data_IF_235365349207
#
_entry.id   IF_235365349207
#
_cell.length_a   1.000
_cell.length_b   1.000
_cell.length_c   1.000
_cell.angle_alpha   90.00
_cell.angle_beta   90.00
_cell.angle_gamma   90.00
#
_symmetry.space_group_name_H-M   'P 1'
#
loop_
_entity.id
_entity.type
_entity.pdbx_description
1 polymer ?
#
# COMPACT_ATOMS: atom_id res chain seq x y z
N UNK A 1 1.92 -3.67 29.56
CA UNK A 1 2.18 -2.87 27.83
C UNK A 1 1.56 -3.65 26.89
N UNK A 2 1.11 -3.12 26.27
CA UNK A 2 0.53 -3.64 24.55
C UNK A 2 1.25 -4.64 24.05
N UNK A 3 1.28 -5.42 23.49
CA UNK A 3 2.23 -6.87 22.61
C UNK A 3 2.70 -6.08 21.39
N UNK A 4 3.24 -4.96 21.23
CA UNK A 4 3.54 -4.67 19.60
C UNK A 4 2.21 -4.45 18.63
N UNK A 5 2.31 -4.62 17.56
CA UNK A 5 1.19 -4.40 16.46
C UNK A 5 0.28 -5.62 16.29
N UNK A 6 -0.67 -5.51 16.86
CA UNK A 6 -1.80 -6.33 16.36
C UNK A 6 -2.36 -6.09 14.77
N UNK A 7 -1.82 -7.45 14.10
CA UNK A 7 -2.97 -7.83 13.05
C UNK A 7 -3.96 -7.69 12.63
N UNK A 8 -4.70 -6.56 12.68
CA UNK A 8 -6.56 -6.32 12.48
C UNK A 8 -6.61 -6.36 11.09
N UNK A 9 -6.92 -7.53 10.27
CA UNK A 9 -7.19 -7.00 9.01
C UNK A 9 -8.34 -8.23 8.48
N UNK A 10 -9.33 -9.22 9.07
CA UNK A 10 -10.23 -9.65 9.25
C UNK A 10 -11.65 -8.87 9.27
N UNK A 11 -11.74 -8.16 9.71
CA UNK A 11 -13.11 -7.49 10.24
C UNK A 11 -13.76 -6.71 9.38
N UNK A 12 -13.51 -7.24 8.29
CA UNK A 12 -14.58 -6.58 6.65
C UNK A 12 -14.59 -4.57 7.08
N UNK A 13 -13.85 -4.15 7.61
CA UNK A 13 -13.51 -2.71 7.60
C UNK A 13 -12.37 -2.56 6.41
N UNK A 14 -12.68 -1.16 6.38
CA UNK A 14 -11.60 0.27 6.09
C UNK A 14 -10.62 0.02 6.62
N UNK A 15 -9.54 -0.72 5.95
CA UNK A 15 -8.01 -0.57 6.42
C UNK A 15 -7.10 0.20 5.82
N UNK A 16 -6.66 1.21 5.98
CA UNK A 16 -5.67 2.11 6.12
C UNK A 16 -4.25 1.67 6.00
N UNK A 17 -3.54 1.08 4.83
CA UNK A 17 -2.18 0.80 4.58
C UNK A 17 -1.87 1.59 3.77
N UNK A 18 0.01 2.27 5.02
CA UNK A 18 0.87 3.05 4.72
C UNK A 18 1.89 1.87 4.51
N UNK A 19 2.93 2.19 3.29
CA UNK A 19 4.26 1.46 3.03
C UNK A 19 5.44 2.60 2.87
N UNK A 20 6.30 2.17 3.42
CA UNK A 20 7.52 2.86 2.11
C UNK A 20 8.58 2.05 2.24
N UNK A 21 9.21 2.49 1.05
CA UNK A 21 10.41 1.73 0.75
C UNK A 21 11.82 1.73 1.54
N UNK A 22 12.19 0.26 1.54
CA UNK A 22 13.10 0.09 2.61
C UNK A 22 14.25 1.60 2.28
N UNK A 23 14.65 1.60 4.05
CA UNK A 23 15.60 2.96 3.98
C UNK A 23 14.84 4.45 3.15
N UNK A 24 13.47 4.48 3.32
CA UNK A 24 13.21 5.57 2.45
C UNK A 24 13.99 5.62 1.07
N UNK A 25 13.94 5.02 0.51
CA UNK A 25 15.36 5.01 -0.75
C UNK A 25 13.87 5.59 -1.87
N UNK A 26 14.67 5.99 -2.81
CA UNK A 26 14.11 6.72 -3.95
C UNK A 26 13.20 6.31 -4.93
N UNK A 27 13.00 4.50 -5.07
CA UNK A 27 12.59 3.82 -5.68
C UNK A 27 11.55 4.03 -6.48
N UNK A 28 10.89 5.09 -6.02
CA UNK A 28 9.06 5.22 -6.66
C UNK A 28 9.68 6.82 -7.04
N UNK A 29 10.54 7.37 -7.32
CA UNK A 29 10.72 8.61 -8.26
C UNK A 29 10.75 8.10 -9.97
N UNK A 30 11.00 6.85 -10.42
CA UNK A 30 10.83 6.65 -11.67
C UNK A 30 9.65 6.41 -12.13
N UNK A 31 8.97 6.89 -12.59
CA UNK A 31 7.77 6.20 -13.63
C UNK A 31 7.34 5.25 -13.85
N UNK A 32 8.62 4.44 -14.11
CA UNK A 32 8.26 3.17 -14.44
C UNK A 32 8.35 2.21 -13.72
N UNK A 33 9.04 2.25 -12.61
CA UNK A 33 8.97 1.72 -10.92
C UNK A 33 7.64 2.15 -10.25
N UNK A 34 7.07 3.09 -10.73
CA UNK A 34 5.77 3.36 -9.82
C UNK A 34 4.71 2.58 -10.88
N UNK A 35 4.49 2.75 -12.27
CA UNK A 35 3.93 1.63 -13.30
C UNK A 35 3.89 0.23 -12.52
N UNK A 36 5.09 -0.39 -12.48
CA UNK A 36 5.37 -1.74 -11.90
C UNK A 36 4.51 -1.60 -10.54
N UNK A 37 4.83 -0.47 -9.86
CA UNK A 37 4.28 -0.98 -8.34
C UNK A 37 2.59 -1.21 -8.86
N UNK A 38 2.11 -0.35 -9.34
CA UNK A 38 0.57 -0.08 -9.40
C UNK A 38 0.03 -1.40 -10.18
N UNK A 39 0.64 -2.10 -11.01
CA UNK A 39 0.17 -3.34 -11.85
C UNK A 39 0.72 -4.56 -10.77
N UNK A 40 1.44 -4.78 -9.96
CA UNK A 40 1.62 -5.71 -8.79
C UNK A 40 0.56 -4.98 -7.48
N UNK A 41 0.28 -4.35 -7.26
CA UNK A 41 -1.26 -4.02 -6.74
C UNK A 41 -2.40 -4.32 -6.97
N UNK A 42 -2.86 -4.27 -8.16
CA UNK A 42 -4.13 -4.54 -9.15
C UNK A 42 -3.90 -5.75 -9.03
N UNK A 43 -2.33 -6.90 -9.82
CA UNK A 43 -2.85 -8.22 -9.94
C UNK A 43 -2.43 -8.59 -8.20
N UNK A 44 -2.54 -8.62 -7.03
CA UNK A 44 -2.63 -8.66 -5.87
C UNK A 44 -4.28 -8.44 -5.75
N UNK A 45 -4.63 -7.64 -5.66
CA UNK A 45 -6.16 -6.78 -5.44
C UNK A 45 -6.95 -7.96 -6.37
N UNK A 46 -6.58 -8.43 -7.73
CA UNK A 46 -7.41 -9.81 -8.28
C UNK A 46 -6.93 -11.23 -8.08
N UNK A 47 -6.20 -11.55 -7.33
CA UNK A 47 -5.89 -12.50 -6.47
C UNK A 47 -6.49 -12.71 -5.29
N UNK A 48 -6.54 -11.56 -4.56
CA UNK A 48 -6.96 -11.71 -3.07
C UNK A 48 -8.60 -11.67 -2.75
N UNK A 49 -9.34 -10.88 -4.20
CA UNK A 49 -10.48 -10.41 -3.87
C UNK A 49 -10.94 -9.24 -3.05
N UNK A 50 -9.56 -8.30 -3.47
CA UNK A 50 -9.80 -7.43 -2.38
C UNK A 50 -10.32 -5.69 -3.25
N UNK A 51 -11.22 -5.01 -2.18
CA UNK A 51 -11.14 -3.76 -3.04
C UNK A 51 -10.63 -2.64 -2.56
N UNK A 52 -10.12 -2.09 -3.17
CA UNK A 52 -9.26 -0.73 -3.35
C UNK A 52 -10.17 0.46 -3.33
N UNK A 53 -10.42 1.36 -2.45
CA UNK A 53 -10.69 2.65 -2.43
C UNK A 53 -10.22 3.86 -3.20
N UNK A 54 -8.83 3.67 -2.87
CA UNK A 54 -8.27 4.68 -3.07
C UNK A 54 -6.72 4.37 -2.84
N UNK A 55 -5.84 4.89 -3.94
CA UNK A 55 -4.78 5.13 -3.78
C UNK A 55 -4.28 6.25 -3.60
N UNK A 56 -2.51 6.83 -3.48
CA UNK A 56 -1.91 7.69 -3.23
C UNK A 56 -0.14 7.99 -3.39
N UNK A 57 0.20 8.02 -4.44
CA UNK A 57 1.89 8.13 -4.01
C UNK A 57 2.03 9.75 -4.18
N UNK A 58 2.49 10.41 -3.42
CA UNK A 58 3.11 11.59 -3.35
C UNK A 58 4.22 11.50 -4.25
N UNK A 59 4.12 12.69 -4.94
CA UNK A 59 5.22 13.35 -5.63
C UNK A 59 6.73 13.67 -5.26
N UNK A 60 6.25 13.95 -3.91
CA UNK A 60 7.51 15.06 -2.99
C UNK A 60 8.02 13.99 -1.55
N UNK A 61 6.84 13.06 -1.70
CA UNK A 61 7.43 12.36 -0.40
C UNK A 61 8.00 11.12 -0.82
N UNK A 62 9.50 10.56 -1.15
CA UNK A 62 9.85 9.62 -1.48
C UNK A 62 9.26 8.62 -1.13
N UNK A 63 8.66 7.53 -1.88
CA UNK A 63 8.42 6.30 -1.08
C UNK A 63 6.87 5.42 -0.26
N UNK A 64 6.62 6.83 -0.04
CA UNK A 64 5.55 6.49 0.99
C UNK A 64 3.82 6.16 -0.05
N UNK A 65 3.49 5.35 0.25
CA UNK A 65 2.08 4.91 -0.44
C UNK A 65 1.00 5.15 0.55
N UNK A 66 0.03 5.11 0.37
CA UNK A 66 -1.04 5.05 1.14
C UNK A 66 -2.43 4.84 -0.21
N UNK A 67 -2.85 3.08 0.78
CA UNK A 67 -4.10 2.41 0.16
C UNK A 67 -4.85 2.29 1.45
N UNK A 68 -6.52 2.45 0.54
CA UNK A 68 -7.15 1.62 1.57
C UNK A 68 -7.92 0.83 0.66
N UNK A 69 -7.87 -0.30 1.82
CA UNK A 69 -8.57 -1.51 1.55
C UNK A 69 -9.22 -2.24 2.45
N UNK A 70 -10.43 -2.98 1.72
CA UNK A 70 -11.56 -4.04 2.41
C UNK A 70 -11.14 -5.20 1.96
N UNK A 71 -10.87 -6.27 3.57
CA UNK A 71 -10.56 -7.40 3.81
C UNK A 71 -11.45 -8.41 4.12
#
# INVERSE_FOLDING_TARGET
MPHGPERRQQTGQLHFITFSCYRRLPFLQNPDSKNTLVQVIEKTRRSHSLTIYAGFSRRNRVSTSRLYLSC
#
